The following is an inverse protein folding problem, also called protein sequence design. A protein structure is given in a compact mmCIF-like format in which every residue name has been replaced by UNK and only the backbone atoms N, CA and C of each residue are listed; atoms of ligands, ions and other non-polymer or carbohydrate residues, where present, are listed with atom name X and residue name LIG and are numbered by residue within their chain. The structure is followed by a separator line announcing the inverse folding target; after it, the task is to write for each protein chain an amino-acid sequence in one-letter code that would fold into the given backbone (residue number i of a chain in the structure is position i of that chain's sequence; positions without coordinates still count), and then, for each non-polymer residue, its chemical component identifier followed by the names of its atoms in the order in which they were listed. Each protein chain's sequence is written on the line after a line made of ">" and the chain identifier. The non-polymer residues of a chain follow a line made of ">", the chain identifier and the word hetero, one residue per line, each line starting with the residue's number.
data_IF_555164687806
#
_entry.id   IF_555164687806
#
_cell.length_a   1.000
_cell.length_b   1.000
_cell.length_c   1.000
_cell.angle_alpha   90.00
_cell.angle_beta   90.00
_cell.angle_gamma   90.00
#
_symmetry.space_group_name_H-M   'P 1'
#
loop_
_entity.id
_entity.type
_entity.pdbx_description
1 polymer ?
#
# COMPACT_ATOMS: atom_id res chain seq x y z
N UNK A 1 -7.66 -24.73 -0.86
CA UNK A 1 -8.88 -24.68 -0.46
C UNK A 1 -9.64 -23.56 -0.79
N UNK A 2 -10.48 -24.10 -1.72
CA UNK A 2 -11.68 -22.95 -1.89
C UNK A 2 -12.45 -23.08 -1.11
N UNK A 3 -12.26 -22.13 -0.18
CA UNK A 3 -13.57 -21.33 0.67
C UNK A 3 -14.17 -20.61 0.03
N UNK A 4 -15.70 -21.76 -0.09
CA UNK A 4 -16.69 -20.34 -0.80
C UNK A 4 -17.64 -20.25 0.78
N UNK A 5 -17.75 -19.31 0.57
CA UNK A 5 -18.31 -18.88 1.35
C UNK A 5 -19.76 -18.83 1.28
N UNK A 6 -21.26 -19.32 2.38
CA UNK A 6 -22.12 -19.67 1.83
C UNK A 6 -23.36 -18.47 2.35
N UNK A 7 -24.08 -17.44 0.63
CA UNK A 7 -24.48 -16.40 1.32
C UNK A 7 -25.56 -16.92 0.60
N UNK A 8 -26.31 -17.98 0.81
CA UNK A 8 -27.81 -18.22 0.34
C UNK A 8 -29.01 -17.58 1.48
N UNK A 9 -28.64 -17.25 2.75
CA UNK A 9 -29.89 -17.12 3.84
C UNK A 9 -29.36 -15.73 3.71
N UNK A 10 -28.46 -14.87 3.01
CA UNK A 10 -28.45 -13.51 3.30
C UNK A 10 -29.41 -12.42 2.51
N UNK A 11 -29.79 -11.45 2.35
CA UNK A 11 -30.56 -10.46 1.27
C UNK A 11 -29.35 -9.60 0.76
N UNK A 12 -29.44 -9.34 -0.61
CA UNK A 12 -28.78 -8.28 -1.06
C UNK A 12 -27.96 -7.32 -0.74
N UNK A 13 -28.69 -6.45 0.40
CA UNK A 13 -28.40 -5.37 1.08
C UNK A 13 -27.51 -5.74 1.91
N UNK A 14 -27.33 -7.17 2.70
CA UNK A 14 -26.64 -7.64 3.67
C UNK A 14 -25.30 -8.29 2.84
N UNK A 15 -25.07 -8.76 1.96
CA UNK A 15 -24.19 -8.68 0.96
C UNK A 15 -23.27 -7.55 0.55
N UNK A 16 -24.41 -6.72 0.32
CA UNK A 16 -23.56 -5.50 -0.27
C UNK A 16 -22.77 -4.87 1.15
N UNK A 17 -23.08 -4.89 2.37
CA UNK A 17 -22.79 -4.64 3.45
C UNK A 17 -21.42 -5.15 4.18
N UNK A 18 -21.73 -6.35 3.64
CA UNK A 18 -20.36 -7.30 3.89
C UNK A 18 -19.36 -7.32 3.30
N UNK A 19 -19.40 -6.53 1.81
CA UNK A 19 -18.37 -6.36 0.43
C UNK A 19 -17.99 -4.86 0.95
N UNK A 20 -18.23 -4.08 1.52
CA UNK A 20 -17.76 -2.53 1.62
C UNK A 20 -17.21 -2.84 3.09
N UNK A 21 -17.11 -3.71 3.96
CA UNK A 21 -16.71 -3.97 5.59
C UNK A 21 -15.62 -4.48 5.47
N UNK A 22 -15.44 -5.86 4.41
CA UNK A 22 -14.57 -7.07 4.35
C UNK A 22 -13.62 -6.52 2.96
N UNK A 23 -13.68 -5.30 2.54
CA UNK A 23 -12.76 -4.50 1.23
C UNK A 23 -11.91 -3.93 1.73
N UNK A 24 -10.63 -4.75 1.21
CA UNK A 24 -9.21 -4.58 1.01
C UNK A 24 -8.80 -3.51 -0.06
N UNK A 25 -9.10 -3.28 -0.61
CA UNK A 25 -8.79 -2.40 -1.81
C UNK A 25 -7.64 -1.42 -0.94
N UNK A 26 -8.08 -0.76 0.07
CA UNK A 26 -6.87 0.12 0.33
C UNK A 26 -5.79 -0.22 0.93
N UNK A 27 -5.81 -1.17 1.64
CA UNK A 27 -4.70 -2.03 2.05
C UNK A 27 -3.82 -2.17 0.56
N UNK A 28 -4.63 -3.51 -0.17
CA UNK A 28 -4.17 -3.44 -1.34
C UNK A 28 -3.33 -2.54 -2.18
N UNK A 29 -4.06 -0.70 -2.79
CA UNK A 29 -3.34 -0.34 -3.24
C UNK A 29 -2.35 0.11 -2.54
N UNK A 30 -2.26 0.10 -1.32
CA UNK A 30 -0.62 0.41 -0.41
C UNK A 30 0.56 -0.47 -0.59
N UNK A 31 0.41 -1.94 -0.72
CA UNK A 31 0.68 -3.04 -1.14
C UNK A 31 1.43 -2.87 -2.08
N UNK A 32 0.76 -2.22 -3.36
CA UNK A 32 1.11 -2.08 -4.50
C UNK A 32 1.52 -0.87 -4.90
N UNK A 33 1.77 -0.20 -3.83
CA UNK A 33 2.75 1.27 -3.94
C UNK A 33 3.74 0.61 -3.25
N UNK A 34 4.15 -0.16 -2.74
CA UNK A 34 5.47 -0.50 -2.25
C UNK A 34 6.15 -1.33 -2.95
N UNK A 35 5.16 -1.76 -3.46
CA UNK A 35 6.22 -3.27 -4.61
C UNK A 35 6.64 -2.44 -5.76
N UNK A 36 5.96 -1.04 -5.99
CA UNK A 36 6.19 0.04 -7.33
C UNK A 36 7.37 0.85 -7.13
N UNK A 37 8.00 0.60 -5.63
CA UNK A 37 8.46 1.65 -5.07
C UNK A 37 9.50 1.70 -4.35
N UNK A 38 9.66 0.10 -3.64
CA UNK A 38 10.60 -0.65 -3.45
C UNK A 38 11.14 -1.48 -3.76
N UNK A 39 12.29 -1.95 -4.58
CA UNK A 39 12.51 -3.09 -5.35
C UNK A 39 12.66 -4.41 -4.67
N UNK A 40 13.40 -3.66 -3.39
CA UNK A 40 13.23 -4.99 -2.28
C UNK A 40 12.10 -5.73 -1.75
N UNK A 41 11.39 -5.44 -2.27
CA UNK A 41 9.67 -5.57 -1.77
C UNK A 41 8.95 -6.02 -2.90
N UNK A 42 9.27 -5.88 -4.35
CA UNK A 42 9.00 -6.11 -5.88
C UNK A 42 8.58 -7.51 -5.70
N UNK A 43 7.74 -8.21 -6.69
CA UNK A 43 7.75 -9.20 -7.00
C UNK A 43 8.55 -9.53 -7.77
N UNK A 44 9.42 -11.07 -7.12
CA UNK A 44 9.91 -12.16 -8.05
C UNK A 44 9.45 -11.51 -9.16
N UNK A 45 11.28 -11.62 -10.46
CA UNK A 45 10.81 -11.72 -12.21
C UNK A 45 11.16 -12.92 -12.60
N UNK A 46 9.92 -13.30 -13.42
CA UNK A 46 10.15 -14.42 -14.15
C UNK A 46 11.33 -14.41 -15.19
N UNK A 47 12.07 -14.98 -15.20
CA UNK A 47 13.07 -15.26 -16.96
C UNK A 47 13.10 -15.89 -17.23
N UNK A 48 12.84 -16.17 -18.79
CA UNK A 48 12.81 -16.79 -20.05
C UNK A 48 13.70 -17.84 -19.87
N UNK A 49 14.74 -17.82 -18.80
CA UNK A 49 15.90 -19.07 -18.94
C UNK A 49 16.27 -19.72 -18.02
N UNK A 50 15.05 -19.83 -17.07
CA UNK A 50 15.09 -20.54 -16.05
C UNK A 50 13.79 -20.95 -15.60
N UNK A 51 13.55 -22.12 -14.84
CA UNK A 51 12.21 -22.52 -14.62
C UNK A 51 11.91 -22.22 -13.07
N UNK A 52 11.70 -20.76 -12.24
CA UNK A 52 12.05 -20.26 -11.49
C UNK A 52 12.04 -18.85 -11.44
N UNK A 53 11.38 -18.33 -10.03
CA UNK A 53 11.57 -16.84 -9.39
C UNK A 53 13.03 -16.91 -8.87
N UNK A 54 13.13 -15.62 -10.01
CA UNK A 54 14.20 -14.76 -9.60
C UNK A 54 13.88 -13.46 -8.45
N UNK A 55 15.04 -13.56 -7.48
CA UNK A 55 14.93 -12.96 -6.29
C UNK A 55 16.22 -11.47 -6.07
N UNK A 56 16.49 -11.47 -7.05
CA UNK A 56 18.10 -10.49 -7.49
C UNK A 56 17.58 -9.49 -6.37
N UNK A 57 16.70 -8.82 -6.24
CA UNK A 57 16.63 -7.80 -5.26
C UNK A 57 16.09 -7.92 -3.95
N UNK A 58 15.73 -9.47 -3.73
CA UNK A 58 15.63 -9.47 -1.91
C UNK A 58 16.70 -9.65 -1.17
N UNK A 59 15.95 -8.81 0.03
CA UNK A 59 16.51 -8.23 1.00
C UNK A 59 17.53 -9.28 2.09
N UNK A 60 18.71 -9.61 1.97
CA UNK A 60 19.40 -10.26 3.30
C UNK A 60 18.85 -9.89 4.40
N UNK A 61 18.63 -8.86 5.25
CA UNK A 61 18.04 -8.56 6.11
C UNK A 61 16.77 -7.93 6.37
N UNK A 62 16.04 -8.25 7.41
CA UNK A 62 14.14 -7.79 7.09
C UNK A 62 14.53 -6.26 7.69
N UNK A 63 15.52 -6.02 8.58
CA UNK A 63 15.06 -4.77 8.92
C UNK A 63 15.32 -3.54 8.01
N UNK A 64 16.42 -3.80 6.98
CA UNK A 64 16.14 -2.80 6.00
C UNK A 64 14.78 -2.61 5.33
N UNK A 65 14.02 -4.07 5.26
CA UNK A 65 12.97 -3.55 4.67
C UNK A 65 11.51 -2.96 4.95
N UNK A 66 11.62 -2.70 6.61
CA UNK A 66 11.15 -2.11 7.64
C UNK A 66 11.21 -0.72 7.71
N UNK A 67 12.95 -0.30 7.85
CA UNK A 67 13.18 0.85 7.42
C UNK A 67 12.88 1.77 5.98
N UNK A 68 13.18 0.91 5.33
CA UNK A 68 12.55 1.36 3.99
C UNK A 68 10.84 1.65 3.23
N UNK A 69 10.05 0.84 4.77
CA UNK A 69 8.51 0.75 4.73
C UNK A 69 8.32 2.25 5.40
N UNK A 70 9.12 1.98 6.61
CA UNK A 70 8.61 3.34 7.69
C UNK A 70 8.57 4.72 6.57
N UNK A 71 9.80 5.18 5.95
CA UNK A 71 10.17 5.99 5.23
C UNK A 71 9.18 6.09 4.15
N UNK A 72 8.79 5.08 3.48
CA UNK A 72 7.86 5.40 2.49
C UNK A 72 6.55 5.91 3.09
N UNK A 73 6.17 5.12 3.76
CA UNK A 73 4.70 5.78 5.00
C UNK A 73 4.37 6.98 5.19
N UNK A 74 5.52 7.21 6.15
CA UNK A 74 5.34 8.60 6.06
C UNK A 74 5.62 9.83 5.23
N UNK A 75 6.01 9.40 3.82
CA UNK A 75 6.54 9.99 2.68
C UNK A 75 5.07 10.47 2.05
N UNK A 76 4.62 8.68 2.04
CA UNK A 76 3.31 8.69 1.04
C UNK A 76 2.11 9.80 1.93
N UNK A 77 2.19 9.21 3.53
CA UNK A 77 0.98 9.99 4.28
C UNK A 77 0.99 11.57 3.93
N UNK A 78 2.35 12.08 3.70
CA UNK A 78 2.54 13.52 4.36
C UNK A 78 3.10 14.04 3.14
N UNK A 79 3.94 14.11 2.17
CA UNK A 79 4.09 14.46 1.08
C UNK A 79 3.89 14.10 -0.47
N UNK A 80 2.91 13.32 -0.29
CA UNK A 80 2.60 12.61 -1.74
C UNK A 80 1.14 12.58 -1.80
N UNK A 81 0.22 14.32 -2.30
CA UNK A 81 -0.92 14.49 -2.66
C UNK A 81 -1.32 12.96 -4.11
N UNK A 82 -2.20 13.00 -3.96
CA UNK A 82 -2.60 12.19 -5.01
C UNK A 82 -4.21 12.77 -5.08
N UNK A 83 -4.71 13.02 -6.43
CA UNK A 83 -6.01 13.41 -7.17
C UNK A 83 -7.29 12.51 -7.02
N UNK A 84 -8.24 12.55 -5.99
CA UNK A 84 -9.10 12.02 -6.23
C UNK A 84 -10.42 12.42 -5.99
N UNK A 85 -11.43 12.49 -7.03
CA UNK A 85 -12.78 12.92 -7.21
C UNK A 85 -12.48 14.92 -6.68
N UNK A 86 -11.65 14.83 -8.13
CA UNK A 86 -11.22 16.79 -8.09
C UNK A 86 -11.09 17.55 -6.94
N UNK A 87 -10.57 16.34 -5.84
CA UNK A 87 -9.33 17.03 -4.69
C UNK A 87 -8.25 16.30 -4.74
N UNK A 88 -7.33 17.39 -4.67
CA UNK A 88 -5.87 16.82 -4.55
C UNK A 88 -5.39 16.93 -3.23
N UNK A 89 -4.93 15.84 -2.54
CA UNK A 89 -4.87 15.55 -0.56
C UNK A 89 -4.55 14.95 -0.88
N UNK A 90 -3.62 14.57 0.59
CA UNK A 90 -2.56 13.20 1.17
C UNK A 90 -3.59 12.70 1.86
N UNK A 91 -3.29 11.61 1.85
CA UNK A 91 -3.90 10.48 3.21
C UNK A 91 -4.17 10.97 4.47
N UNK A 92 -3.06 11.61 4.81
CA UNK A 92 -3.17 12.08 6.32
C UNK A 92 -3.83 13.25 6.10
N UNK A 93 -4.29 14.32 5.50
CA UNK A 93 -5.62 15.26 4.70
C UNK A 93 -7.10 14.91 5.04
N UNK A 94 -6.69 13.65 4.06
CA UNK A 94 -7.96 12.83 4.48
C UNK A 94 -8.73 12.26 5.23
N UNK A 95 -7.86 11.95 6.39
CA UNK A 95 -8.21 11.69 7.65
C UNK A 95 -7.90 12.30 8.47
N UNK A 96 -7.72 13.85 8.34
CA UNK A 96 -7.81 15.29 9.41
C UNK A 96 -6.39 15.04 10.12
N UNK A 97 -5.77 14.15 9.77
CA UNK A 97 -4.43 14.12 10.63
C UNK A 97 -3.91 15.34 10.56
N UNK A 98 -3.47 15.96 9.03
CA UNK A 98 -2.85 16.85 9.21
C UNK A 98 -3.53 17.90 7.87
N UNK A 99 -3.29 18.72 8.08
CA UNK A 99 -3.76 20.53 7.71
C UNK A 99 -2.83 20.91 6.03
N UNK A 100 -1.74 20.75 6.13
CA UNK A 100 -1.20 20.96 4.74
C UNK A 100 -0.45 19.62 4.11
N UNK A 101 -0.02 19.56 2.71
CA UNK A 101 1.03 19.36 2.52
C UNK A 101 2.28 19.46 3.30
N UNK A 102 2.96 18.24 3.58
CA UNK A 102 4.66 18.81 3.79
C UNK A 102 5.75 18.43 3.08
N UNK A 103 6.65 19.26 2.95
CA UNK A 103 8.29 18.90 2.04
C UNK A 103 8.64 17.96 3.02
N UNK A 104 9.60 17.53 2.24
CA UNK A 104 10.85 16.63 2.79
C UNK A 104 11.70 17.41 3.76
N UNK A 105 12.02 18.61 3.77
CA UNK A 105 12.80 19.30 4.56
C UNK A 105 11.97 19.65 5.47
N UNK A 106 10.03 19.30 5.84
CA UNK A 106 9.62 19.74 7.08
C UNK A 106 9.59 18.40 8.10
N UNK A 107 10.19 17.42 7.82
CA UNK A 107 10.08 15.92 8.19
C UNK A 107 11.61 15.56 8.79
N UNK A 108 12.57 15.74 7.42
CA UNK A 108 13.53 15.36 8.12
C UNK A 108 14.37 16.68 8.78
N UNK A 109 14.85 16.58 9.72
CA UNK A 109 15.70 17.91 10.55
C UNK A 109 16.98 17.51 10.15
N UNK A 110 17.88 18.49 8.97
CA UNK A 110 19.19 18.18 8.97
C UNK A 110 19.44 19.24 9.90
N UNK A 111 20.45 18.65 10.59
CA UNK A 111 21.73 19.72 11.63
C UNK A 111 22.71 19.48 11.52
#
# INVERSE_FOLDING_TARGET
>A
MDCTTNLSSLEPKEIARLVLNVNDNAANAFIQLIRRRLSILERPLTTARGDGKSYIYANFNPEYAQMAITILRTYYNFCLPYESRNIKKTPAQRLGIAKKVFELKDILYLR
#
